data_IF_503684002998
#
_entry.id   IF_503684002998
#
_cell.length_a   1.000
_cell.length_b   1.000
_cell.length_c   1.000
_cell.angle_alpha   90.00
_cell.angle_beta   90.00
_cell.angle_gamma   90.00
#
_symmetry.space_group_name_H-M   'P 1'
#
loop_
_entity.id
_entity.type
_entity.pdbx_description
1 polymer ?
#
# COMPACT_ATOMS: atom_id res chain seq x y z
N UNK A 1 25.27 -34.90 31.42
CA UNK A 1 24.60 -35.58 30.09
C UNK A 1 23.45 -34.20 29.98
N UNK A 2 24.02 -33.29 29.36
CA UNK A 2 23.51 -31.63 29.05
C UNK A 2 22.77 -31.67 27.58
N UNK A 3 21.09 -32.21 27.78
CA UNK A 3 20.61 -32.41 26.70
C UNK A 3 20.41 -30.88 25.95
N UNK A 4 20.97 -30.29 24.69
CA UNK A 4 21.15 -29.27 24.33
C UNK A 4 19.53 -28.88 23.78
N UNK A 5 18.71 -28.05 24.53
CA UNK A 5 17.69 -27.81 23.37
C UNK A 5 18.00 -27.14 22.37
N UNK A 6 17.55 -27.99 21.19
CA UNK A 6 17.62 -27.62 19.80
C UNK A 6 16.82 -26.68 19.75
N UNK A 7 16.78 -25.72 19.53
CA UNK A 7 16.07 -24.19 19.41
C UNK A 7 15.65 -25.18 17.89
N UNK A 8 14.23 -24.86 17.84
CA UNK A 8 13.61 -25.34 16.60
C UNK A 8 13.51 -24.13 16.14
N UNK A 9 14.83 -24.01 14.59
CA UNK A 9 14.49 -23.09 13.77
C UNK A 9 12.71 -22.94 13.58
N UNK A 10 12.09 -21.64 13.35
CA UNK A 10 10.82 -21.31 13.30
C UNK A 10 11.08 -21.58 11.32
N UNK A 11 9.94 -22.67 11.58
CA UNK A 11 9.89 -23.03 10.14
C UNK A 11 8.83 -22.01 9.46
N UNK A 12 9.38 -21.98 8.30
CA UNK A 12 8.43 -20.93 7.16
C UNK A 12 7.02 -21.43 7.03
N UNK A 13 5.94 -20.14 7.18
CA UNK A 13 4.59 -20.32 7.46
C UNK A 13 3.91 -20.94 6.41
N UNK A 14 2.92 -21.73 6.47
CA UNK A 14 2.05 -22.62 5.72
C UNK A 14 1.60 -21.87 4.51
N UNK A 15 1.55 -22.70 3.48
CA UNK A 15 1.02 -22.18 1.82
C UNK A 15 -0.38 -21.40 2.50
N UNK A 16 -1.36 -21.71 2.79
CA UNK A 16 -2.84 -21.98 3.42
C UNK A 16 -2.37 -20.23 3.96
N UNK A 17 -1.91 -20.07 5.18
CA UNK A 17 -1.60 -19.07 5.85
C UNK A 17 -1.11 -17.73 5.39
N UNK A 18 -0.23 -18.16 4.31
CA UNK A 18 0.01 -16.70 3.41
C UNK A 18 -1.43 -16.67 2.34
N UNK A 19 -1.60 -17.33 1.81
CA UNK A 19 -2.63 -17.42 1.09
C UNK A 19 -4.39 -16.61 1.81
N UNK A 20 -4.34 -17.27 3.04
CA UNK A 20 -5.65 -16.30 3.91
C UNK A 20 -5.42 -15.05 4.17
N UNK A 21 -4.21 -14.76 4.41
CA UNK A 21 -3.33 -13.31 4.73
C UNK A 21 -3.68 -12.38 3.41
N UNK A 22 -3.03 -13.37 2.54
CA UNK A 22 -3.12 -12.42 1.35
C UNK A 22 -4.94 -12.42 0.72
N UNK A 23 -5.97 -12.50 0.69
CA UNK A 23 -6.85 -12.97 0.74
C UNK A 23 -7.50 -11.75 1.57
N UNK A 24 -7.11 -11.69 2.87
CA UNK A 24 -7.91 -10.30 4.22
C UNK A 24 -7.29 -9.22 3.94
N UNK A 25 -6.14 -9.24 3.08
CA UNK A 25 -5.50 -7.83 2.57
C UNK A 25 -6.12 -7.39 1.48
N UNK A 26 -6.62 -8.05 0.69
CA UNK A 26 -7.20 -7.80 -1.03
C UNK A 26 -8.49 -7.38 -0.67
N UNK A 27 -8.99 -8.20 0.42
CA UNK A 27 -10.31 -7.48 0.48
C UNK A 27 -10.08 -5.96 1.51
N UNK A 28 -9.80 -5.97 2.47
CA UNK A 28 -9.13 -4.86 3.13
C UNK A 28 -8.71 -3.95 2.26
N UNK A 29 -7.99 -3.78 1.54
CA UNK A 29 -7.51 -2.84 0.44
C UNK A 29 -8.83 -1.92 -0.36
N UNK A 30 -9.16 -3.36 -0.85
CA UNK A 30 -10.61 -3.24 -1.84
C UNK A 30 -11.60 -2.42 -1.25
N UNK A 31 -11.56 -2.46 0.32
CA UNK A 31 -12.81 -1.88 1.31
C UNK A 31 -11.87 -0.26 1.08
N UNK A 32 -11.22 -0.35 1.37
CA UNK A 32 -10.17 1.01 2.31
C UNK A 32 -9.82 2.09 0.72
N UNK A 33 -9.67 1.40 -0.64
CA UNK A 33 -9.22 2.16 -1.75
C UNK A 33 -10.44 2.15 -2.35
N UNK A 34 -11.54 1.36 -2.95
CA UNK A 34 -12.66 1.53 -3.19
C UNK A 34 -13.69 1.84 -2.99
N UNK A 35 -14.30 1.25 -1.83
CA UNK A 35 -15.84 1.50 -1.62
C UNK A 35 -15.66 2.82 -0.88
N UNK A 36 -16.73 3.69 -1.66
CA UNK A 36 -17.39 4.67 -1.17
C UNK A 36 -17.50 4.64 0.87
N UNK A 37 -16.21 4.89 1.84
CA UNK A 37 -16.47 5.17 2.53
C UNK A 37 -17.29 6.45 3.41
N UNK A 38 -18.58 6.43 3.53
CA UNK A 38 -19.53 7.71 3.91
C UNK A 38 -18.68 7.94 5.14
N UNK A 39 -17.77 7.92 5.58
CA UNK A 39 -17.18 8.34 7.08
C UNK A 39 -16.77 9.89 6.61
N UNK A 40 -16.45 10.42 5.53
CA UNK A 40 -16.01 11.70 4.96
C UNK A 40 -17.31 12.85 4.81
N UNK A 41 -17.71 13.09 6.15
CA UNK A 41 -19.21 14.44 6.25
C UNK A 41 -18.85 15.30 5.06
N UNK A 42 -17.72 15.28 4.41
CA UNK A 42 -17.52 16.72 3.49
C UNK A 42 -17.70 16.06 1.79
N UNK A 43 -18.92 15.91 1.72
CA UNK A 43 -18.98 15.56 0.08
C UNK A 43 -19.50 16.37 -0.60
N UNK A 44 -19.74 17.41 0.65
CA UNK A 44 -20.85 18.45 -0.91
C UNK A 44 -19.54 19.37 -1.02
N UNK A 45 -18.34 19.45 -0.23
CA UNK A 45 -17.12 20.36 -0.81
C UNK A 45 -16.28 19.77 -1.76
N UNK A 46 -16.78 18.64 -1.76
CA UNK A 46 -15.88 18.02 -2.94
C UNK A 46 -16.27 17.56 -4.07
N UNK A 47 -17.77 17.95 -4.47
CA UNK A 47 -18.37 17.82 -5.54
C UNK A 47 -18.52 19.51 -6.53
N UNK A 48 -17.54 20.23 -6.08
CA UNK A 48 -17.68 21.51 -6.73
C UNK A 48 -16.03 21.84 -6.68
N UNK A 49 -15.08 21.47 -6.59
CA UNK A 49 -13.90 21.26 -7.04
C UNK A 49 -13.24 19.94 -7.48
N UNK A 50 -13.96 19.28 -7.87
CA UNK A 50 -13.06 17.47 -8.51
C UNK A 50 -12.37 17.87 -9.22
N UNK A 51 -10.63 18.30 -9.47
CA UNK A 51 -9.91 18.50 -9.87
C UNK A 51 -9.20 17.32 -10.08
N UNK A 52 -8.07 16.23 -10.75
CA UNK A 52 -7.22 15.25 -10.54
C UNK A 52 -6.09 16.19 -10.44
N UNK A 53 -5.15 15.50 -9.31
CA UNK A 53 -3.92 16.04 -8.92
C UNK A 53 -2.99 15.07 -9.60
N UNK A 54 -2.63 15.68 -10.89
CA UNK A 54 -1.70 15.21 -11.73
C UNK A 54 -0.75 15.47 -11.72
N UNK A 55 -0.30 16.59 -10.67
CA UNK A 55 1.72 17.46 -10.55
C UNK A 55 2.25 16.52 -9.55
N UNK A 56 2.93 15.54 -9.78
CA UNK A 56 3.88 14.88 -8.49
C UNK A 56 4.10 15.86 -7.10
N UNK A 57 4.49 15.66 -6.39
CA UNK A 57 4.91 16.47 -5.24
C UNK A 57 4.54 17.59 -4.70
N UNK A 58 3.73 18.61 -6.41
CA UNK A 58 3.23 19.77 -6.28
C UNK A 58 2.77 20.21 -4.44
N UNK A 59 1.66 19.33 -4.57
CA UNK A 59 0.13 19.86 -3.40
C UNK A 59 1.06 19.57 -2.19
N UNK A 60 1.66 17.67 -2.28
CA UNK A 60 2.16 17.48 -1.01
C UNK A 60 3.03 18.88 0.08
N UNK A 61 3.92 18.87 -1.08
CA UNK A 61 4.99 20.09 -0.41
C UNK A 61 4.23 21.84 -0.15
N UNK A 62 2.73 21.92 -1.27
CA UNK A 62 2.08 22.97 -0.54
C UNK A 62 1.90 22.87 0.55
N UNK A 63 0.45 21.84 0.92
CA UNK A 63 0.11 21.24 1.96
C UNK A 63 0.93 20.87 2.97
N UNK A 64 2.21 20.86 3.05
CA UNK A 64 3.29 20.84 4.41
C UNK A 64 3.80 22.12 5.03
N UNK A 65 3.49 23.01 3.53
CA UNK A 65 3.84 24.50 4.11
C UNK A 65 2.62 24.74 4.85
N UNK A 66 1.28 24.88 4.94
CA UNK A 66 0.29 25.03 5.48
C UNK A 66 -0.10 24.26 6.95
N UNK A 67 -0.04 24.85 7.55
CA UNK A 67 -0.07 24.60 9.40
C UNK A 67 -1.43 23.50 9.87
N UNK A 68 -2.69 24.07 8.82
CA UNK A 68 -4.01 23.49 9.61
C UNK A 68 -3.79 22.13 8.58
N UNK A 69 -3.19 21.86 6.97
CA UNK A 69 -3.01 20.52 6.39
C UNK A 69 -2.03 19.86 6.73
N UNK A 70 -1.07 20.56 6.78
CA UNK A 70 0.17 19.54 7.58
C UNK A 70 0.11 17.98 8.05
N UNK A 71 -0.50 17.81 9.11
CA UNK A 71 -0.98 16.92 9.82
C UNK A 71 -1.67 15.35 9.06
N UNK A 72 -2.60 16.08 8.39
CA UNK A 72 -3.60 15.57 7.47
C UNK A 72 -2.78 14.86 6.30
N UNK A 73 -2.01 15.53 5.52
CA UNK A 73 -1.50 15.26 4.66
C UNK A 73 -0.25 14.15 4.28
N UNK A 74 0.57 14.37 5.95
CA UNK A 74 1.34 13.49 6.16
C UNK A 74 1.01 12.21 6.92
N UNK A 75 -0.02 12.16 7.23
CA UNK A 75 -1.18 11.15 7.59
C UNK A 75 -1.59 10.51 6.49
N UNK A 76 -2.31 10.77 5.46
CA UNK A 76 -2.60 10.45 4.27
C UNK A 76 -1.12 9.84 3.33
N UNK A 77 -0.21 10.23 3.33
CA UNK A 77 1.67 10.16 2.81
C UNK A 77 1.58 8.72 3.50
N UNK A 78 1.51 8.68 4.64
CA UNK A 78 2.17 7.60 5.65
C UNK A 78 1.16 6.34 5.51
N UNK A 79 -0.17 6.68 5.85
CA UNK A 79 -0.94 5.58 5.25
C UNK A 79 -1.16 4.93 4.02
N UNK A 80 -1.56 5.80 3.06
CA UNK A 80 -0.45 4.70 2.01
C UNK A 80 0.57 4.52 1.41
N UNK A 81 1.53 4.50 1.86
CA UNK A 81 3.25 3.79 2.13
C UNK A 81 2.82 2.48 3.04
N UNK A 82 1.80 2.82 4.62
CA UNK A 82 1.72 1.67 5.28
C UNK A 82 0.68 0.97 4.57
N UNK A 83 -0.35 0.76 4.12
CA UNK A 83 -0.92 0.14 3.16
C UNK A 83 -0.76 -0.89 2.20
N UNK A 84 0.03 -0.17 1.96
CA UNK A 84 1.23 -1.04 0.40
C UNK A 84 2.09 -1.67 0.95
N UNK A 85 2.90 -1.60 2.23
CA UNK A 85 3.94 -2.55 2.81
C UNK A 85 3.42 -4.06 2.64
N UNK A 86 2.73 -4.43 2.91
CA UNK A 86 1.84 -6.04 2.89
C UNK A 86 2.27 -6.60 1.58
N UNK A 87 1.19 -5.51 0.77
CA UNK A 87 1.47 -6.07 -1.02
C UNK A 87 2.80 -6.55 -1.42
N UNK A 88 3.98 -5.35 -1.49
CA UNK A 88 5.37 -6.15 -1.23
C UNK A 88 6.01 -6.95 -0.73
N UNK A 89 5.53 -7.44 0.59
CA UNK A 89 5.52 -8.45 1.36
C UNK A 89 4.95 -9.36 0.97
N UNK A 90 4.22 -9.56 0.43
CA UNK A 90 2.70 -11.36 0.13
C UNK A 90 3.41 -11.53 -1.49
N UNK A 91 3.64 -10.60 -2.50
CA UNK A 91 3.73 -10.91 -3.65
C UNK A 91 4.60 -11.96 -4.14
N UNK A 92 5.68 -11.73 -3.60
CA UNK A 92 6.79 -12.82 -3.82
C UNK A 92 6.77 -14.17 -3.13
N UNK A 93 6.32 -13.92 -2.02
CA UNK A 93 5.74 -15.42 -1.81
C UNK A 93 3.88 -16.22 -2.11
N UNK A 94 3.66 -15.29 -2.94
CA UNK A 94 2.70 -15.82 -3.70
C UNK A 94 3.00 -16.29 -4.85
N UNK A 95 4.32 -15.46 -5.30
CA UNK A 95 4.15 -15.51 -7.06
C UNK A 95 6.01 -15.66 -6.91
N UNK A 96 6.41 -16.72 -7.29
CA UNK A 96 7.59 -17.09 -7.43
C UNK A 96 8.49 -15.38 -8.65
N UNK A 97 7.70 -15.69 -9.51
CA UNK A 97 8.33 -14.90 -10.58
C UNK A 97 8.61 -13.37 -10.49
N UNK A 98 7.62 -13.01 -9.06
CA UNK A 98 7.78 -11.55 -8.55
C UNK A 98 8.96 -11.13 -7.68
N UNK A 99 9.58 -12.32 -7.07
CA UNK A 99 10.64 -12.16 -6.52
C UNK A 99 11.95 -10.94 -6.70
N UNK A 100 11.55 -10.08 -7.20
CA UNK A 100 12.95 -9.04 -7.47
C UNK A 100 12.14 -7.49 -7.42
N UNK A 101 12.85 -7.26 -7.18
CA UNK A 101 12.52 -5.41 -6.61
C UNK A 101 11.82 -5.27 -7.62
N UNK A 102 12.50 -4.86 -8.77
CA UNK A 102 11.39 -4.41 -9.73
C UNK A 102 10.36 -4.62 -10.19
N UNK A 103 9.96 -5.71 -10.41
CA UNK A 103 8.79 -6.93 -10.81
C UNK A 103 7.98 -6.23 -10.01
N UNK A 104 8.04 -6.57 -8.50
CA UNK A 104 6.97 -6.36 -7.04
C UNK A 104 6.81 -5.00 -7.19
N UNK A 105 7.88 -4.06 -7.66
CA UNK A 105 7.45 -2.79 -7.49
C UNK A 105 6.10 -2.42 -8.42
N UNK A 106 6.66 -2.87 -9.70
CA UNK A 106 5.85 -2.39 -11.11
C UNK A 106 4.60 -3.21 -10.62
N UNK A 107 4.48 -4.13 -10.07
CA UNK A 107 2.98 -4.30 -9.88
C UNK A 107 2.12 -4.06 -8.94
N UNK A 108 2.94 -3.17 -7.76
CA UNK A 108 2.34 -2.32 -6.82
C UNK A 108 1.73 -1.21 -7.63
N UNK A 109 3.11 -0.26 -8.14
CA UNK A 109 3.03 0.34 -9.00
C UNK A 109 1.70 0.45 -10.15
N UNK A 110 1.35 -0.79 -10.96
CA UNK A 110 0.54 -0.87 -11.77
C UNK A 110 -1.22 -1.04 -11.22
N UNK A 111 -0.77 -1.47 -9.64
CA UNK A 111 -2.32 -1.69 -9.38
C UNK A 111 -2.98 -0.35 -8.36
N UNK A 112 -1.63 0.43 -7.98
CA UNK A 112 -1.81 1.55 -7.57
C UNK A 112 -2.74 2.68 -8.53
N UNK A 113 -1.89 2.05 -9.87
CA UNK A 113 -2.55 2.95 -10.83
C UNK A 113 -4.09 2.78 -10.97
N UNK A 114 -3.96 1.70 -11.10
CA UNK A 114 -5.37 0.91 -11.82
C UNK A 114 -6.40 1.39 -10.56
N UNK A 115 -6.36 1.05 -9.17
CA UNK A 115 -6.87 2.27 -8.17
C UNK A 115 -7.30 3.28 -8.40
N UNK A 116 -6.47 4.18 -8.55
CA UNK A 116 -6.44 5.83 -8.51
C UNK A 116 -7.24 5.80 -10.39
N UNK A 117 -7.24 5.20 -11.28
CA UNK A 117 -8.07 4.79 -12.82
C UNK A 117 -9.54 4.52 -12.34
N UNK A 118 -9.40 3.46 -11.20
CA UNK A 118 -10.77 3.21 -11.08
C UNK A 118 -11.94 4.57 -10.21
N UNK A 119 -11.25 5.12 -9.24
CA UNK A 119 -11.62 6.61 -8.33
C UNK A 119 -12.40 7.91 -9.54
N UNK A 120 -10.77 7.74 -10.69
CA UNK A 120 -11.08 8.45 -11.75
C UNK A 120 -12.44 8.55 -12.13
N UNK A 121 -12.81 7.17 -12.91
CA UNK A 121 -14.11 6.78 -13.36
C UNK A 121 -15.59 7.28 -12.61
N UNK A 122 -15.26 7.05 -11.50
CA UNK A 122 -16.60 7.95 -10.52
C UNK A 122 -16.33 8.93 -9.60
N UNK A 123 -16.66 10.09 -10.70
CA UNK A 123 -16.65 11.29 -9.97
C UNK A 123 -17.18 11.84 -8.86
N UNK A 124 -16.09 12.07 -7.66
CA UNK A 124 -17.34 13.02 -6.51
C UNK A 124 -17.02 11.73 -4.65
N UNK A 125 -16.49 10.33 -5.30
CA UNK A 125 -16.40 9.23 -4.36
C UNK A 125 -14.90 9.79 -3.82
N UNK A 126 -14.07 9.91 -4.83
CA UNK A 126 -12.63 10.00 -4.57
C UNK A 126 -11.88 11.15 -5.30
N UNK A 127 -10.61 11.67 -5.34
CA UNK A 127 -10.14 12.35 -6.36
C UNK A 127 -8.77 11.56 -6.69
N UNK A 128 -8.34 11.27 -7.71
CA UNK A 128 -7.26 10.68 -8.12
C UNK A 128 -5.87 11.65 -7.94
N UNK A 129 -5.17 11.40 -7.27
CA UNK A 129 -3.81 11.75 -6.77
C UNK A 129 -2.58 10.83 -6.97
N UNK A 130 -1.76 11.75 -8.53
CA UNK A 130 -0.50 11.09 -8.83
C UNK A 130 0.70 10.82 -7.41
N UNK A 131 0.19 11.49 -6.12
CA UNK A 131 1.22 10.96 -4.63
C UNK A 131 0.88 9.89 -4.17
N UNK A 132 -0.74 8.92 -4.18
CA UNK A 132 -0.75 7.92 -3.34
C UNK A 132 -0.33 7.22 -4.44
N UNK A 133 -0.16 6.96 -5.94
CA UNK A 133 0.25 6.04 -6.36
C UNK A 133 2.19 6.07 -5.71
N UNK A 134 2.76 7.39 -5.73
CA UNK A 134 3.86 7.33 -5.53
C UNK A 134 4.14 6.88 -4.37
N UNK A 135 3.36 6.63 -3.52
CA UNK A 135 3.55 6.88 -1.67
C UNK A 135 3.25 4.65 -1.99
N UNK A 136 2.29 4.71 -2.76
CA UNK A 136 1.61 3.25 -2.68
C UNK A 136 2.78 2.24 -3.13
N UNK A 137 3.41 2.96 -4.32
CA UNK A 137 4.96 2.56 -5.10
C UNK A 137 5.94 2.49 -3.67
N UNK A 138 6.16 3.43 -3.20
CA UNK A 138 7.40 2.95 -1.66
C UNK A 138 7.12 2.49 -0.90
N UNK A 139 5.82 2.21 -0.23
CA UNK A 139 5.24 1.27 0.52
C UNK A 139 5.65 -0.20 0.13
N UNK A 140 5.24 -0.64 -1.82
CA UNK A 140 5.33 -1.69 -2.33
C UNK A 140 6.93 -2.13 -2.12
N UNK A 141 7.90 -1.14 -2.19
CA UNK A 141 9.23 -1.19 -2.41
C UNK A 141 10.12 -1.70 -1.10
N UNK A 142 9.41 -0.54 -0.03
CA UNK A 142 9.40 -1.20 1.92
C UNK A 142 9.01 -2.36 2.26
N UNK A 143 8.00 -3.10 1.55
CA UNK A 143 7.55 -4.67 1.67
C UNK A 143 8.34 -5.34 1.61
N UNK A 144 8.88 -5.57 -0.15
CA UNK A 144 9.67 -6.31 -0.37
C UNK A 144 10.98 -5.94 0.15
N UNK A 145 11.87 -5.21 0.68
CA UNK A 145 12.97 -5.09 1.76
C UNK A 145 12.44 -6.01 2.67
N UNK A 146 11.54 -5.35 3.13
CA UNK A 146 11.06 -6.67 4.25
C UNK A 146 11.05 -7.44 4.36
N UNK A 147 10.49 -7.91 3.10
CA UNK A 147 10.48 -9.40 2.75
C UNK A 147 12.39 -9.72 2.66
N UNK A 148 12.86 -9.11 1.85
CA UNK A 148 14.12 -10.19 1.40
C UNK A 148 15.10 -9.95 2.75
N UNK A 149 14.88 -9.19 3.65
CA UNK A 149 15.50 -9.02 5.25
C UNK A 149 14.58 -10.19 6.28
N UNK A 150 13.28 -10.52 6.13
CA UNK A 150 12.95 -11.59 6.94
C UNK A 150 13.40 -13.00 6.26
N UNK A 151 12.90 -13.49 5.31
CA UNK A 151 12.93 -14.67 4.35
C UNK A 151 14.05 -15.26 3.59
N UNK A 152 15.01 -14.36 3.57
CA UNK A 152 16.26 -14.62 2.89
C UNK A 152 17.26 -14.53 3.95
N UNK A 153 17.40 -14.44 5.08
CA UNK A 153 17.95 -14.58 6.38
C UNK A 153 17.60 -15.65 6.82
N UNK A 154 16.65 -16.30 6.18
CA UNK A 154 16.43 -17.44 6.98
C UNK A 154 16.72 -19.20 5.88
N UNK A 155 17.77 -18.62 4.44
CA UNK A 155 17.54 -19.64 3.76
C UNK A 155 19.36 -19.37 3.59
#
# INVERSE_FOLDING_TARGET
>A
VSRSRLAREPSAPPAWAVRSAAVLYAAALFVITVLPIRWRADLGRYRNNWRPQLVPVWNLAVNLRDGDRRLATLAGAVGNVVLFVPLGFLLPLLVPRLDRLWRTVGAGFALSAAIELSQAAFPGIRRPDVNDVLMNTLGTAVGFLAYRLLVRVRA
#
